data_IF_788456162482
#
_entry.id   IF_788456162482
#
_cell.length_a   1.000
_cell.length_b   1.000
_cell.length_c   1.000
_cell.angle_alpha   90.00
_cell.angle_beta   90.00
_cell.angle_gamma   90.00
#
_symmetry.space_group_name_H-M   'P 1'
#
loop_
_entity.id
_entity.type
_entity.pdbx_description
1 polymer ?
#
# COMPACT_ATOMS: atom_id res chain seq x y z
N UNK A 1 -18.17 -5.43 -3.38
CA UNK A 1 -18.42 -3.99 -3.39
C UNK A 1 -17.37 -2.81 -3.58
N UNK A 2 -17.39 -2.12 -4.24
CA UNK A 2 -16.10 -1.08 -4.28
C UNK A 2 -16.47 0.67 -4.01
N UNK A 3 -16.55 0.33 -2.46
CA UNK A 3 -16.48 1.24 -1.49
C UNK A 3 -15.01 2.65 -1.77
N UNK A 4 -15.07 2.78 -2.74
CA UNK A 4 -13.79 3.60 -2.54
C UNK A 4 -14.30 5.10 -3.28
N UNK A 5 -13.65 6.20 -1.93
CA UNK A 5 -13.79 7.78 -2.62
C UNK A 5 -13.68 8.70 -1.20
N UNK A 6 -13.12 8.20 -0.31
CA UNK A 6 -12.31 9.26 0.47
C UNK A 6 -10.84 9.69 0.02
N UNK A 7 -10.42 10.99 -0.57
CA UNK A 7 -8.85 11.00 -1.28
C UNK A 7 -7.99 10.79 -0.09
N UNK A 8 -7.62 9.87 -0.08
CA UNK A 8 -6.47 9.57 1.36
C UNK A 8 -5.35 9.38 1.02
N UNK A 9 -4.14 9.99 1.43
CA UNK A 9 -3.08 10.21 1.29
C UNK A 9 -2.89 9.35 -0.02
N UNK A 10 -2.81 7.79 0.53
CA UNK A 10 -2.52 6.27 -0.69
C UNK A 10 -3.20 6.85 -2.24
N UNK A 11 -4.14 7.27 -2.43
CA UNK A 11 -4.63 7.46 -3.45
C UNK A 11 -4.20 8.70 -4.26
N UNK A 12 -4.10 9.66 -3.63
CA UNK A 12 -2.96 10.84 -3.49
C UNK A 12 -1.37 10.19 -4.24
N UNK A 13 -0.93 9.43 -3.47
CA UNK A 13 0.52 8.43 -3.98
C UNK A 13 0.30 7.63 -4.68
N UNK A 14 -0.86 6.59 -5.16
CA UNK A 14 -0.80 6.30 -6.69
C UNK A 14 -1.21 6.70 -7.74
N UNK A 15 -1.78 8.09 -7.11
CA UNK A 15 -1.51 9.23 -8.72
C UNK A 15 -0.82 9.79 -8.80
N UNK A 16 -0.01 10.12 -7.96
CA UNK A 16 2.15 10.85 -7.93
C UNK A 16 1.55 12.02 -8.05
N UNK A 17 -0.04 12.51 -7.22
CA UNK A 17 -0.50 13.52 -6.78
C UNK A 17 0.14 13.97 -5.15
N UNK A 18 1.17 13.16 -4.97
CA UNK A 18 1.39 13.41 -3.27
C UNK A 18 3.14 12.21 -3.26
N UNK A 19 3.81 12.57 -2.46
CA UNK A 19 5.15 11.55 -2.23
C UNK A 19 4.77 10.90 -0.60
N UNK A 20 5.54 9.74 -0.56
CA UNK A 20 6.38 9.46 0.33
C UNK A 20 6.89 10.67 1.62
N UNK A 21 7.22 11.71 0.94
CA UNK A 21 8.20 13.01 1.23
C UNK A 21 6.94 14.37 2.06
N UNK A 22 6.18 13.94 1.40
CA UNK A 22 4.96 14.92 1.91
C UNK A 22 4.05 14.28 2.99
N UNK A 23 4.22 13.16 3.48
CA UNK A 23 3.25 13.09 4.64
C UNK A 23 4.23 13.58 6.02
N UNK A 24 4.91 14.33 6.00
CA UNK A 24 5.14 14.68 6.91
C UNK A 24 4.07 15.83 7.39
N UNK A 25 3.87 16.44 6.37
CA UNK A 25 2.68 17.90 6.26
C UNK A 25 1.30 16.63 6.28
N UNK A 26 0.83 16.19 5.67
CA UNK A 26 -0.34 15.85 6.26
C UNK A 26 -0.28 15.24 7.48
N UNK A 27 0.37 14.92 8.17
CA UNK A 27 0.78 14.47 9.44
C UNK A 27 0.63 15.63 10.58
N UNK A 28 1.40 16.72 10.13
CA UNK A 28 0.88 18.02 10.77
C UNK A 28 -0.29 18.53 10.89
N UNK A 29 -0.53 18.62 9.44
CA UNK A 29 -1.92 18.71 9.14
C UNK A 29 -3.22 18.45 9.70
N UNK A 30 -2.84 16.59 10.53
CA UNK A 30 -3.68 15.89 11.07
C UNK A 30 -3.71 16.32 12.77
N UNK A 31 -2.46 16.82 13.06
CA UNK A 31 -1.75 17.34 14.62
C UNK A 31 -2.53 18.52 14.78
N UNK A 32 -2.47 19.31 13.90
CA UNK A 32 -3.49 20.49 13.85
C UNK A 32 -4.87 20.78 13.75
N UNK A 33 -5.25 19.64 13.02
CA UNK A 33 -7.32 19.35 12.82
C UNK A 33 -7.68 18.97 14.37
N UNK A 34 -9.08 19.15 14.20
CA UNK A 34 -9.28 18.77 15.81
C UNK A 34 -10.27 17.18 15.28
N UNK A 35 -9.54 16.70 15.84
CA UNK A 35 -9.04 15.41 15.74
C UNK A 35 -10.50 14.08 15.57
N UNK A 36 -11.34 14.28 15.50
CA UNK A 36 -12.31 13.30 15.07
C UNK A 36 -12.75 11.90 14.04
N UNK A 37 -10.92 11.97 13.57
CA UNK A 37 -10.65 10.65 12.44
C UNK A 37 -9.11 10.18 12.71
N UNK A 38 -8.91 8.86 13.16
CA UNK A 38 -7.99 8.23 13.58
C UNK A 38 -7.13 8.70 11.73
N UNK A 39 -5.53 8.62 12.36
CA UNK A 39 -4.69 9.01 11.02
C UNK A 39 -4.49 8.14 10.14
N UNK A 40 -4.69 6.61 10.68
CA UNK A 40 -4.67 5.04 9.58
C UNK A 40 -5.99 5.61 8.52
N UNK A 41 -7.47 6.17 9.17
CA UNK A 41 -7.86 6.12 7.89
C UNK A 41 -8.30 7.75 7.23
N UNK A 42 -7.22 8.57 7.67
CA UNK A 42 -6.90 10.02 6.88
C UNK A 42 -5.73 9.37 6.09
N UNK A 43 -5.13 8.72 6.21
CA UNK A 43 -3.92 8.19 4.82
C UNK A 43 -4.53 7.12 3.99
N UNK A 44 -5.44 6.25 4.59
CA UNK A 44 -6.32 5.45 4.18
C UNK A 44 -5.17 4.11 3.56
N UNK A 45 -4.32 4.02 5.31
CA UNK A 45 -3.76 3.05 5.96
C UNK A 45 -4.67 2.00 6.98
N UNK A 46 -4.69 0.41 6.83
CA UNK A 46 -5.37 -0.31 7.34
C UNK A 46 -4.45 -0.03 9.03
N UNK A 47 -5.10 -0.76 10.36
CA UNK A 47 -4.51 0.08 11.50
C UNK A 47 -3.12 -1.03 11.51
N UNK A 48 -3.51 -2.05 10.91
CA UNK A 48 -1.89 -3.08 10.61
C UNK A 48 -0.95 -2.17 9.71
N UNK A 49 -0.82 -1.88 8.72
CA UNK A 49 -0.18 -1.09 7.95
C UNK A 49 0.46 0.11 8.59
N UNK A 50 -0.52 1.16 9.44
CA UNK A 50 -0.26 1.99 10.40
C UNK A 50 0.75 1.35 11.80
N UNK A 51 0.69 0.55 11.86
CA UNK A 51 1.47 -0.13 13.35
C UNK A 51 2.77 -0.10 12.61
N UNK A 52 2.91 -1.04 11.67
CA UNK A 52 4.11 -1.06 11.19
C UNK A 52 5.33 0.10 10.87
N UNK A 53 4.12 1.27 9.81
CA UNK A 53 4.65 2.56 9.44
C UNK A 53 4.99 3.31 11.05
N UNK A 54 4.35 3.35 11.83
CA UNK A 54 4.21 4.07 13.77
C UNK A 54 6.19 3.42 13.99
N UNK A 55 6.46 2.09 13.38
CA UNK A 55 7.70 1.25 14.69
C UNK A 55 8.36 1.78 13.25
N UNK A 56 8.43 1.80 12.03
CA UNK A 56 9.51 1.52 11.15
C UNK A 56 8.69 2.65 9.68
N UNK A 57 9.18 4.09 9.66
CA UNK A 57 8.64 4.90 8.88
C UNK A 57 8.90 4.53 7.23
N UNK A 58 10.06 3.95 6.85
CA UNK A 58 10.69 2.88 6.06
C UNK A 58 9.75 2.49 4.87
N UNK A 59 8.24 1.70 6.06
CA UNK A 59 7.93 1.11 5.03
C UNK A 59 6.44 1.56 4.81
N UNK A 60 6.24 2.77 4.94
CA UNK A 60 5.52 3.66 3.98
C UNK A 60 5.84 2.88 2.53
N UNK A 61 6.49 3.03 1.98
CA UNK A 61 7.09 2.70 0.71
C UNK A 61 6.23 1.50 0.38
N UNK A 62 6.59 1.04 1.17
CA UNK A 62 5.99 -0.90 1.11
C UNK A 62 4.63 -0.74 0.97
N UNK A 63 3.98 -0.16 1.60
CA UNK A 63 2.55 0.20 2.01
C UNK A 63 1.86 0.43 0.68
N UNK A 64 2.58 1.77 -0.03
CA UNK A 64 1.94 2.38 -1.20
C UNK A 64 2.18 1.54 -1.80
N UNK A 65 3.81 0.75 -2.16
CA UNK A 65 3.50 -0.49 -3.62
C UNK A 65 3.21 -1.86 -3.11
N UNK A 66 2.67 -1.75 -2.12
CA UNK A 66 1.94 -3.30 -1.90
C UNK A 66 0.15 -2.76 -2.39
N UNK A 67 -0.07 -1.55 -1.81
CA UNK A 67 -1.53 -1.00 -2.66
C UNK A 67 -1.68 -0.69 -4.38
N UNK A 68 -0.23 -0.18 -5.03
CA UNK A 68 -0.33 -0.49 -6.14
C UNK A 68 -0.31 -1.79 -7.18
N UNK A 69 0.25 -3.13 -6.20
CA UNK A 69 0.45 -4.38 -6.84
C UNK A 69 -1.26 -4.46 -7.00
N UNK A 70 -1.56 -4.38 -5.62
CA UNK A 70 -2.93 -4.70 -5.39
C UNK A 70 -4.19 -4.63 -6.43
N UNK A 71 -3.55 -3.17 -6.67
CA UNK A 71 -4.77 -2.48 -7.74
C UNK A 71 -4.17 -3.29 -9.23
N UNK A 72 -3.33 -3.62 -9.54
CA UNK A 72 -2.84 -4.23 -10.41
C UNK A 72 -3.39 -5.82 -10.38
N UNK A 73 -3.21 -6.46 -9.29
CA UNK A 73 -3.42 -8.43 -9.58
C UNK A 73 -4.71 -8.41 -9.64
N UNK A 74 -5.61 -8.03 -10.86
CA UNK A 74 -6.25 -9.37 -11.69
C UNK A 74 -5.86 -9.56 -12.73
N UNK A 75 -5.91 -10.51 -13.37
CA UNK A 75 -4.95 -11.61 -12.69
C UNK A 75 -3.99 -11.99 -13.41
N UNK A 76 -3.38 -12.35 -11.87
CA UNK A 76 -1.83 -13.60 -12.76
C UNK A 76 -2.19 -14.53 -13.14
N UNK A 77 -1.18 -14.96 -14.74
CA UNK A 77 -1.55 -16.40 -15.69
C UNK A 77 -1.07 -17.06 -14.34
N UNK A 78 -1.62 -18.46 -14.16
CA UNK A 78 -1.09 -19.60 -13.62
C UNK A 78 0.33 -19.72 -13.55
N UNK A 79 1.12 -20.30 -12.81
CA UNK A 79 2.45 -20.78 -12.49
C UNK A 79 2.99 -21.80 -13.62
N UNK A 80 2.89 -22.17 -14.55
CA UNK A 80 3.01 -23.34 -15.62
C UNK A 80 4.07 -22.66 -16.36
N UNK A 81 4.68 -21.27 -16.43
CA UNK A 81 5.97 -20.81 -16.99
C UNK A 81 7.14 -21.20 -16.28
N UNK A 82 7.37 -21.78 -15.12
CA UNK A 82 8.45 -21.96 -14.28
C UNK A 82 8.83 -23.20 -14.00
N UNK A 83 9.35 -24.08 -14.83
CA UNK A 83 10.74 -24.33 -14.54
C UNK A 83 10.45 -25.75 -15.81
N UNK A 84 11.79 -25.63 -16.27
CA UNK A 84 12.30 -26.44 -17.51
C UNK A 84 13.10 -26.91 -17.41
N UNK A 85 13.63 -28.30 -17.74
CA UNK A 85 14.64 -29.20 -17.81
C UNK A 85 15.12 -29.93 -16.46
N UNK A 86 14.62 -31.40 -16.46
CA UNK A 86 15.49 -32.54 -15.45
C UNK A 86 14.89 -33.49 -15.42
N UNK A 87 14.93 -34.43 -16.03
CA UNK A 87 16.20 -35.76 -15.55
C UNK A 87 15.76 -36.29 -14.07
N UNK A 88 15.51 -37.25 -13.43
CA UNK A 88 15.95 -38.69 -13.67
C UNK A 88 15.05 -39.66 -13.22
N UNK A 89 14.46 -40.72 -13.37
CA UNK A 89 15.01 -41.69 -14.47
C UNK A 89 13.77 -42.82 -14.71
N UNK A 90 14.13 -43.57 -16.09
CA UNK A 90 13.16 -44.51 -15.68
C UNK A 90 13.97 -45.95 -15.08
N UNK A 91 13.11 -46.90 -14.41
CA UNK A 91 13.51 -48.31 -14.06
C UNK A 91 12.04 -49.07 -14.13
#
# INVERSE_FOLDING_TARGET
MSEKSVANFIEKCLSGDARQEDIDDFVEQWHEGDGGLPLNEYLGMTETEYSLWVTNPETLSIVIDNHRMVRSTIPRPPVSAIEGKGLRVAV
#
